data_IF_303446671035
#
_entry.id   IF_303446671035
#
_cell.length_a   1.000
_cell.length_b   1.000
_cell.length_c   1.000
_cell.angle_alpha   90.00
_cell.angle_beta   90.00
_cell.angle_gamma   90.00
#
_symmetry.space_group_name_H-M   'P 1'
#
loop_
_entity.id
_entity.type
_entity.pdbx_description
1 polymer ?
#
# COMPACT_ATOMS: atom_id res chain seq x y z
N UNK A 1 22.13 -13.46 8.37
CA UNK A 1 20.77 -12.98 8.53
C UNK A 1 20.71 -11.09 8.02
N UNK A 2 19.41 -10.76 7.53
CA UNK A 2 19.83 -9.22 7.07
C UNK A 2 19.04 -8.96 7.84
N UNK A 3 19.41 -7.59 8.55
CA UNK A 3 18.21 -6.92 9.08
C UNK A 3 17.63 -5.38 8.18
N UNK A 4 16.81 -5.35 8.75
CA UNK A 4 15.97 -3.93 8.29
C UNK A 4 15.13 -3.25 9.40
N UNK A 5 15.30 -2.20 9.19
CA UNK A 5 14.43 -0.94 10.29
C UNK A 5 13.25 -1.18 10.32
N UNK A 6 12.26 -1.91 9.38
CA UNK A 6 10.85 -1.83 9.17
C UNK A 6 11.24 -3.38 7.98
N UNK A 7 10.10 -4.17 8.29
CA UNK A 7 9.40 -4.77 7.65
C UNK A 7 7.88 -5.40 7.24
N UNK A 8 8.05 -4.98 6.20
CA UNK A 8 6.21 -5.31 6.16
C UNK A 8 5.83 -6.67 5.32
N UNK A 9 4.15 -7.23 5.89
CA UNK A 9 4.11 -8.55 5.31
C UNK A 9 2.96 -8.38 4.63
N UNK A 10 3.07 -8.88 3.27
CA UNK A 10 1.93 -8.68 2.57
C UNK A 10 1.83 -7.21 1.60
N UNK A 11 2.14 -7.79 0.10
CA UNK A 11 2.09 -7.01 -1.09
C UNK A 11 1.09 -6.36 -1.36
N UNK A 12 0.05 -6.23 -0.84
CA UNK A 12 -1.62 -5.37 -0.94
C UNK A 12 -1.25 -3.81 -0.95
N UNK A 13 -2.72 -3.39 -1.62
CA UNK A 13 -2.14 -1.52 -1.17
C UNK A 13 -2.01 -0.95 0.22
N UNK A 14 -2.80 -1.81 1.23
CA UNK A 14 -1.70 -0.97 3.05
C UNK A 14 -0.54 -1.47 2.68
N UNK A 15 -0.04 -2.47 2.44
CA UNK A 15 1.45 -3.26 2.54
C UNK A 15 2.53 -2.03 1.80
N UNK A 16 2.11 -1.91 0.49
CA UNK A 16 3.00 -0.87 -0.46
C UNK A 16 2.93 0.31 0.13
N UNK A 17 2.00 1.30 0.92
CA UNK A 17 1.89 2.30 0.78
C UNK A 17 2.46 2.46 2.12
N UNK A 18 2.66 1.56 3.69
CA UNK A 18 3.29 1.44 4.37
C UNK A 18 4.77 1.44 4.43
N UNK A 19 4.93 0.47 3.32
CA UNK A 19 6.30 0.04 2.86
C UNK A 19 6.84 1.68 2.45
N UNK A 20 5.97 2.21 1.56
CA UNK A 20 6.52 3.73 0.67
C UNK A 20 6.54 4.78 2.35
N UNK A 21 5.60 4.88 3.42
CA UNK A 21 6.16 5.60 4.08
C UNK A 21 7.20 5.44 5.07
N UNK A 22 7.51 3.96 5.42
CA UNK A 22 8.28 3.72 6.29
C UNK A 22 10.16 4.36 5.67
N UNK A 23 10.12 3.46 4.37
CA UNK A 23 11.25 4.58 3.54
C UNK A 23 11.42 5.71 2.66
N UNK A 24 10.05 6.65 2.99
CA UNK A 24 10.40 7.79 2.90
C UNK A 24 11.42 8.88 4.07
N UNK A 25 11.02 8.05 5.15
CA UNK A 25 11.95 8.12 6.18
C UNK A 25 13.58 8.02 6.04
N UNK A 26 14.06 7.44 5.24
CA UNK A 26 15.32 6.85 5.02
C UNK A 26 15.42 5.33 5.56
N UNK A 27 14.65 4.64 6.51
CA UNK A 27 14.93 3.79 6.75
C UNK A 27 15.18 2.35 6.10
N UNK A 28 15.93 1.72 6.04
CA UNK A 28 15.55 0.38 5.80
C UNK A 28 14.59 -0.45 5.99
N UNK A 29 13.72 -0.96 4.64
CA UNK A 29 12.88 -1.15 4.32
C UNK A 29 12.56 -2.54 3.67
N UNK A 30 11.85 -3.67 4.09
CA UNK A 30 11.79 -4.54 3.37
C UNK A 30 10.10 -5.09 3.40
N UNK A 31 9.78 -5.27 1.85
CA UNK A 31 8.40 -5.48 1.58
C UNK A 31 8.62 -7.07 1.61
N UNK A 32 7.28 -7.98 2.14
CA UNK A 32 7.53 -9.22 1.67
C UNK A 32 6.05 -9.98 1.52
N UNK A 33 6.07 -10.56 -0.02
CA UNK A 33 4.73 -10.92 -0.64
C UNK A 33 4.71 -12.42 -0.48
N UNK A 34 3.83 -13.21 -0.44
CA UNK A 34 3.92 -14.73 -0.95
C UNK A 34 3.99 -15.11 -2.25
N UNK A 35 2.98 -14.35 -3.34
CA UNK A 35 2.57 -14.42 -4.57
C UNK A 35 3.67 -13.85 -5.40
N UNK A 36 4.00 -14.16 -6.38
CA UNK A 36 4.73 -13.79 -7.62
C UNK A 36 4.89 -12.19 -7.84
N UNK A 37 3.31 -11.41 -7.54
CA UNK A 37 3.18 -10.19 -8.12
C UNK A 37 2.46 -9.40 -6.86
N UNK A 38 2.92 -7.92 -6.59
CA UNK A 38 2.41 -7.19 -5.78
C UNK A 38 1.02 -6.71 -6.38
N UNK A 39 -0.21 -6.96 -5.03
CA UNK A 39 -1.23 -5.14 -5.97
C UNK A 39 -2.31 -6.80 -6.22
N UNK A 40 -2.03 -8.12 -5.99
CA UNK A 40 -2.79 -8.81 -6.53
C UNK A 40 -4.89 -8.85 -6.52
N UNK A 41 -5.09 -8.56 -4.97
CA UNK A 41 -6.39 -8.00 -4.70
C UNK A 41 -6.39 -6.77 -5.72
N UNK A 42 -5.90 -5.66 -5.31
CA UNK A 42 -5.97 -4.53 -6.23
C UNK A 42 -6.37 -4.88 -7.50
N UNK A 43 -5.66 -5.38 -8.39
CA UNK A 43 -6.12 -5.72 -9.89
C UNK A 43 -7.29 -6.27 -10.07
N UNK A 44 -8.07 -6.97 -9.23
CA UNK A 44 -9.52 -7.25 -9.66
C UNK A 44 -10.59 -5.83 -8.76
N UNK A 45 -9.77 -4.85 -8.67
CA UNK A 45 -11.52 -3.86 -7.89
C UNK A 45 -11.76 -3.01 -8.87
N UNK A 46 -12.62 -2.54 -8.99
CA UNK A 46 -12.92 -1.89 -10.41
C UNK A 46 -13.11 -2.34 -11.36
N UNK A 47 -13.76 -3.49 -11.56
CA UNK A 47 -13.76 -4.17 -12.55
C UNK A 47 -12.12 -4.39 -12.99
N UNK A 48 -10.94 -4.33 -12.56
CA UNK A 48 -10.07 -4.47 -13.29
C UNK A 48 -9.32 -3.05 -13.47
N UNK A 49 -10.17 -2.05 -13.08
CA UNK A 49 -9.74 -0.54 -13.46
C UNK A 49 -8.75 0.42 -12.18
N UNK A 50 -9.13 -1.09 -11.19
CA UNK A 50 -8.76 0.33 -10.07
C UNK A 50 -9.59 1.56 -8.86
N UNK A 51 -10.84 1.49 -8.74
CA UNK A 51 -11.10 2.92 -7.96
C UNK A 51 -10.16 3.00 -7.11
N UNK A 52 -9.91 3.38 -6.82
CA UNK A 52 -8.76 4.85 -6.05
C UNK A 52 -8.86 5.01 -4.88
N UNK A 53 -9.96 6.09 -4.85
CA UNK A 53 -10.59 6.53 -3.48
C UNK A 53 -11.50 7.25 -4.39
N UNK A 54 -12.67 7.97 -3.76
CA UNK A 54 -13.78 8.29 -3.56
C UNK A 54 -13.22 10.34 -3.64
N UNK A 55 -13.89 11.56 -4.31
CA UNK A 55 -13.68 12.59 -4.52
C UNK A 55 -14.60 13.08 -4.18
N UNK A 56 -15.32 12.25 -2.51
CA UNK A 56 -16.37 13.68 -1.94
C UNK A 56 -15.80 14.10 -0.85
N UNK A 57 -16.52 14.87 0.07
CA UNK A 57 -15.88 15.37 1.42
C UNK A 57 -16.20 14.34 2.25
N UNK A 58 -14.99 14.72 3.34
CA UNK A 58 -15.15 13.77 4.39
C UNK A 58 -15.93 13.62 5.39
N UNK A 59 -16.97 13.71 5.33
CA UNK A 59 -18.56 13.59 5.58
C UNK A 59 -18.82 12.84 4.98
N UNK A 60 -18.99 12.90 3.62
CA UNK A 60 -19.29 11.72 2.16
C UNK A 60 -18.91 10.54 2.61
N UNK A 61 -17.29 10.53 2.53
CA UNK A 61 -16.21 9.60 2.75
C UNK A 61 -17.15 8.70 4.36
N UNK A 62 -17.33 9.88 5.49
CA UNK A 62 -17.59 8.88 6.57
C UNK A 62 -18.85 8.29 7.08
N UNK A 63 -20.08 8.62 6.19
CA UNK A 63 -21.26 8.15 5.86
C UNK A 63 -21.21 6.79 4.95
N UNK A 64 -20.28 6.95 3.85
CA UNK A 64 -20.16 5.87 3.12
C UNK A 64 -18.99 4.52 3.92
N UNK A 65 -19.09 4.72 5.45
CA UNK A 65 -18.43 3.55 5.82
C UNK A 65 -19.28 3.10 7.09
N UNK A 66 -19.21 1.37 6.76
CA UNK A 66 -20.39 0.97 7.22
C UNK A 66 -19.52 0.12 8.98
N UNK A 67 -20.37 0.64 10.23
CA UNK A 67 -19.80 0.25 11.43
C UNK A 67 -19.32 2.08 11.89
N UNK A 68 -18.32 1.65 12.82
CA UNK A 68 -17.33 2.61 13.35
C UNK A 68 -16.46 3.43 12.47
N UNK A 69 -17.18 4.38 11.48
CA UNK A 69 -16.32 4.83 10.95
C UNK A 69 -15.39 6.21 11.10
N UNK A 70 -15.66 6.11 12.87
CA UNK A 70 -15.03 7.71 13.79
C UNK A 70 -13.72 7.02 13.79
N UNK A 71 -13.57 5.54 14.17
CA UNK A 71 -12.56 5.15 14.35
C UNK A 71 -11.22 5.92 12.88
N UNK A 72 -11.57 6.57 11.65
CA UNK A 72 -10.94 6.62 10.77
C UNK A 72 -10.56 8.20 10.92
N UNK A 73 -11.32 9.14 11.54
CA UNK A 73 -11.11 10.02 11.81
C UNK A 73 -9.46 10.79 11.86
N UNK A 74 -8.82 9.88 13.20
CA UNK A 74 -7.64 10.64 13.10
C UNK A 74 -6.41 10.21 12.13
N UNK A 75 -6.85 9.17 10.95
CA UNK A 75 -6.54 8.51 9.85
C UNK A 75 -6.55 9.22 8.62
N UNK A 76 -7.89 10.34 8.61
CA UNK A 76 -8.38 10.54 7.61
C UNK A 76 -7.54 12.61 7.93
N UNK A 77 -7.39 13.03 9.73
CA UNK A 77 -6.70 14.12 9.23
C UNK A 77 -5.26 13.80 8.64
N UNK A 78 -4.29 12.91 8.71
CA UNK A 78 -3.21 12.59 8.62
C UNK A 78 -2.99 12.63 6.95
N UNK A 79 -3.95 11.44 6.27
CA UNK A 79 -3.93 11.23 4.67
C UNK A 79 -5.62 11.17 4.10
N UNK A 80 -5.36 11.76 3.84
CA UNK A 80 -7.45 11.85 2.86
C UNK A 80 -7.08 11.29 1.68
N UNK A 81 -8.58 11.30 1.42
CA UNK A 81 -8.83 11.11 -0.18
C UNK A 81 -8.69 12.25 -1.08
N UNK A 82 -7.74 13.17 -0.94
CA UNK A 82 -7.45 14.41 -1.80
C UNK A 82 -5.88 13.70 -1.71
N UNK A 83 -5.02 13.51 -0.67
CA UNK A 83 -3.24 13.08 -0.23
C UNK A 83 -3.43 11.96 -0.97
N UNK A 84 -3.71 10.83 -1.35
CA UNK A 84 -3.86 9.19 -2.66
C UNK A 84 -4.20 9.96 -3.81
N UNK A 85 -4.78 10.61 -4.06
CA UNK A 85 -5.37 11.58 -5.77
C UNK A 85 -3.95 12.42 -5.75
N UNK A 86 -3.21 13.17 -4.92
CA UNK A 86 -2.03 13.59 -5.29
C UNK A 86 -1.33 13.06 -4.88
N UNK A 87 -0.70 11.92 -4.01
CA UNK A 87 0.37 10.88 -4.59
C UNK A 87 0.29 10.40 -5.90
N UNK A 88 -0.69 9.74 -6.10
CA UNK A 88 -0.88 9.46 -7.46
C UNK A 88 -0.14 10.31 -8.64
N UNK A 89 -0.53 11.75 -8.67
CA UNK A 89 -0.75 12.61 -9.81
C UNK A 89 0.87 13.08 -9.71
N UNK A 90 1.83 13.26 -8.38
CA UNK A 90 2.72 13.42 -8.36
C UNK A 90 3.86 12.29 -8.85
N UNK A 91 3.23 10.78 -8.82
CA UNK A 91 3.79 9.79 -9.19
C UNK A 91 3.69 9.54 -10.68
N UNK A 92 3.03 10.59 -11.29
CA UNK A 92 2.84 10.78 -13.02
C UNK A 92 1.39 9.45 -13.38
N UNK A 93 0.95 9.45 -12.64
CA UNK A 93 -0.56 9.06 -12.73
C UNK A 93 -1.69 9.50 -12.85
N UNK A 94 -1.80 9.79 -14.09
CA UNK A 94 -3.59 10.81 -14.62
C UNK A 94 -4.59 9.83 -13.92
N UNK A 95 -5.23 10.65 -13.23
CA UNK A 95 -6.44 10.12 -12.64
C UNK A 95 -7.86 10.87 -13.14
N UNK A 96 -8.90 10.28 -12.93
CA UNK A 96 -10.15 10.59 -13.68
C UNK A 96 -11.34 10.80 -12.26
N UNK A 97 -12.20 11.48 -12.41
CA UNK A 97 -13.29 10.94 -11.36
C UNK A 97 -14.75 10.79 -12.47
N UNK A 98 -15.20 9.90 -12.51
CA UNK A 98 -16.56 9.15 -12.39
C UNK A 98 -17.51 9.58 -11.40
N UNK A 99 -19.29 8.95 -11.93
CA UNK A 99 -19.93 8.96 -11.25
C UNK A 99 -20.05 8.76 -10.20
N UNK A 100 -20.73 9.34 -8.76
CA UNK A 100 -20.47 9.15 -7.80
C UNK A 100 -19.66 9.74 -6.99
N UNK A 101 -18.52 10.22 -7.29
CA UNK A 101 -17.01 10.89 -6.73
C UNK A 101 -16.18 9.38 -7.21
N UNK A 102 -16.49 8.26 -7.83
CA UNK A 102 -15.20 7.47 -8.14
C UNK A 102 -14.06 8.19 -8.71
N UNK A 103 -12.89 7.58 -7.98
CA UNK A 103 -11.24 7.64 -8.87
C UNK A 103 -11.08 6.88 -9.60
N UNK A 104 -10.57 6.63 -10.73
CA UNK A 104 -9.55 5.77 -11.60
C UNK A 104 -8.57 6.74 -12.30
N UNK A 105 -7.70 5.77 -12.61
CA UNK A 105 -6.40 5.77 -13.55
C UNK A 105 -7.07 6.51 -14.97
N UNK A 106 -7.02 7.14 -15.65
CA UNK A 106 -7.37 7.62 -17.18
C UNK A 106 -7.06 5.94 -18.39
N UNK A 107 -6.09 5.61 -17.79
CA UNK A 107 -5.83 3.84 -18.20
C UNK A 107 -6.96 3.19 -18.20
N UNK A 108 -7.97 3.54 -17.43
CA UNK A 108 -8.65 2.45 -16.78
C UNK A 108 -8.54 0.97 -16.78
N UNK A 109 -6.25 1.08 -16.17
CA UNK A 109 -5.68 -0.91 -15.83
C UNK A 109 -5.14 -0.47 -14.41
N UNK A 110 -5.88 -0.97 -13.41
CA UNK A 110 -5.27 -1.39 -12.16
C UNK A 110 -3.98 -1.56 -12.10
N UNK A 111 -3.24 -2.09 -13.33
CA UNK A 111 -1.81 -2.12 -13.29
C UNK A 111 -1.34 -1.01 -13.28
N UNK A 112 -1.44 0.21 -13.52
CA UNK A 112 -0.63 1.81 -13.58
C UNK A 112 -0.98 1.87 -12.59
N UNK A 113 -1.93 1.51 -11.37
CA UNK A 113 -1.86 2.12 -10.07
C UNK A 113 -0.52 1.43 -9.25
N UNK A 114 -0.95 -0.04 -9.75
CA UNK A 114 0.37 -0.96 -8.78
C UNK A 114 1.63 -0.46 -9.43
N UNK A 115 1.85 -0.22 -10.42
CA UNK A 115 3.28 0.13 -11.26
C UNK A 115 3.43 1.60 -10.35
N UNK A 116 3.03 2.34 -10.24
CA UNK A 116 3.05 3.78 -9.64
C UNK A 116 3.79 3.34 -8.03
N UNK A 117 3.03 2.82 -7.52
CA UNK A 117 3.29 2.07 -5.72
C UNK A 117 4.53 0.98 -5.80
N UNK A 118 5.22 0.35 -6.91
CA UNK A 118 6.15 -0.43 -7.40
C UNK A 118 7.41 0.77 -7.41
N UNK A 119 6.99 1.10 -8.71
CA UNK A 119 8.30 2.35 -8.91
C UNK A 119 8.38 3.23 -7.95
N UNK A 120 7.42 3.00 -6.93
CA UNK A 120 7.74 4.58 -6.02
C UNK A 120 8.46 3.75 -4.77
N UNK A 121 8.13 2.43 -4.59
CA UNK A 121 8.98 1.33 -3.68
C UNK A 121 10.72 1.48 -3.86
N UNK A 122 10.35 1.42 -5.02
CA UNK A 122 12.27 1.14 -5.53
C UNK A 122 13.14 2.25 -5.77
N UNK A 123 12.08 3.54 -6.14
CA UNK A 123 13.01 4.77 -6.10
C UNK A 123 13.57 4.96 -4.38
N UNK A 124 12.51 4.99 -3.60
CA UNK A 124 13.00 5.15 -1.92
C UNK A 124 14.23 4.06 -1.37
N UNK A 125 14.76 3.02 -2.26
CA UNK A 125 15.08 1.99 -1.88
C UNK A 125 14.80 1.51 -0.82
N UNK A 126 13.63 0.79 -1.16
CA UNK A 126 13.02 -0.24 -0.15
C UNK A 126 13.32 -1.54 -1.32
N UNK A 127 13.72 -2.77 -0.29
CA UNK A 127 13.64 -3.90 -0.79
C UNK A 127 12.66 -4.83 -1.04
N UNK A 128 12.00 -5.34 -1.88
CA UNK A 128 10.59 -6.60 -2.25
C UNK A 128 11.25 -7.89 -2.52
N UNK A 129 10.69 -8.63 -1.76
CA UNK A 129 10.85 -10.40 -1.64
C UNK A 129 9.38 -10.69 -2.31
N UNK A 130 9.48 -11.28 -3.27
CA UNK A 130 8.32 -11.85 -3.80
C UNK A 130 8.17 -13.31 -3.87
N UNK A 131 7.20 -14.24 -3.94
CA UNK A 131 7.20 -15.54 -3.86
C UNK A 131 8.05 -15.80 -2.55
N UNK A 132 7.58 -15.21 -1.69
CA UNK A 132 8.04 -15.45 0.04
C UNK A 132 6.97 -15.51 0.94
N UNK A 133 6.44 -16.60 1.38
CA UNK A 133 5.34 -16.73 2.44
C UNK A 133 6.18 -16.74 4.02
N UNK A 134 6.17 -15.90 4.52
CA UNK A 134 6.23 -15.53 6.07
C UNK A 134 5.85 -16.89 6.87
N UNK A 135 6.25 -17.87 7.79
CA UNK A 135 5.64 -18.78 8.31
C UNK A 135 5.61 -18.66 9.84
N UNK A 136 6.46 -17.40 9.92
CA UNK A 136 7.09 -17.36 11.82
C UNK A 136 7.47 -15.68 12.02
N UNK A 137 6.78 -15.21 12.82
CA UNK A 137 7.46 -13.98 13.45
C UNK A 137 7.46 -14.20 14.92
N UNK A 138 8.85 -14.07 15.65
CA UNK A 138 8.72 -14.35 16.75
C UNK A 138 9.49 -13.11 17.38
N UNK A 139 9.61 -12.58 18.56
CA UNK A 139 10.32 -11.62 19.18
C UNK A 139 10.74 -11.87 20.40
N UNK A 140 11.92 -12.71 20.06
CA UNK A 140 13.33 -13.02 20.97
C UNK A 140 13.61 -11.51 22.01
N UNK A 141 13.95 -11.61 23.26
CA UNK A 141 13.80 -10.31 23.38
C UNK A 141 13.59 -8.98 22.99
N UNK A 142 14.29 -7.56 22.19
CA UNK A 142 13.52 -6.69 21.88
C UNK A 142 13.92 -6.43 20.13
N UNK A 143 13.94 -7.84 19.62
CA UNK A 143 14.20 -8.21 17.77
C UNK A 143 13.12 -8.53 17.87
N UNK A 144 12.58 -8.79 16.88
CA UNK A 144 11.56 -9.08 15.79
C UNK A 144 12.53 -10.23 14.89
N UNK A 145 12.57 -11.44 14.68
CA UNK A 145 12.58 -12.39 13.74
C UNK A 145 11.53 -12.58 12.78
N UNK A 146 11.78 -12.86 11.46
CA UNK A 146 10.90 -12.82 10.28
C UNK A 146 11.72 -13.78 9.64
N UNK A 147 10.60 -15.21 9.33
CA UNK A 147 11.41 -16.46 8.78
C UNK A 147 10.24 -17.03 7.53
N UNK A 148 10.62 -17.21 6.70
CA UNK A 148 9.79 -17.90 5.35
C UNK A 148 11.00 -19.39 5.32
N UNK A 149 10.06 -19.95 4.47
CA UNK A 149 11.07 -21.51 4.43
C UNK A 149 12.37 -21.59 3.83
N UNK A 150 13.09 -20.16 3.22
CA UNK A 150 14.40 -20.24 2.74
C UNK A 150 15.20 -18.98 3.64
N UNK A 151 14.63 -17.93 3.88
CA UNK A 151 14.99 -17.03 4.60
C UNK A 151 14.55 -16.19 6.02
N UNK A 152 15.73 -15.40 6.40
CA UNK A 152 15.70 -15.00 7.81
C UNK A 152 15.86 -13.50 8.20
N UNK A 153 15.33 -13.17 8.39
CA UNK A 153 15.05 -11.31 8.58
C UNK A 153 14.99 -10.61 10.44
N UNK A 154 15.51 -9.93 10.67
CA UNK A 154 15.59 -9.47 11.96
C UNK A 154 15.46 -7.86 11.24
#
# INVERSE_FOLDING_TARGET
MTHFHTIVIGGGPAGMMATIASASYGQPTLLIEKNKKLGKKLAGTGGGRCNVTNNGTLDDLMAGIPGNGRFLYSVFSQFDNHDIIQFFTDNGVKLKVEDHGRVFPVSDQSRTIIQALENKILELGASIATNCEVVSVTKPEDVFIVKSAENTWT
#
